data_IF_097340284146
#
_entry.id   IF_097340284146
#
_cell.length_a   1.000
_cell.length_b   1.000
_cell.length_c   1.000
_cell.angle_alpha   90.00
_cell.angle_beta   90.00
_cell.angle_gamma   90.00
#
_symmetry.space_group_name_H-M   'P 1'
#
loop_
_entity.id
_entity.type
_entity.pdbx_description
1 polymer ?
#
# COMPACT_ATOMS: atom_id res chain seq x y z
N UNK A 1 -33.09 8.67 -30.30
CA UNK A 1 -32.82 9.75 -30.57
C UNK A 1 -31.29 10.11 -30.04
N UNK A 2 -30.17 10.71 -30.68
CA UNK A 2 -29.07 11.02 -29.93
C UNK A 2 -29.53 11.94 -28.50
N UNK A 3 -30.75 12.19 -28.04
CA UNK A 3 -30.84 12.84 -26.76
C UNK A 3 -31.32 11.77 -25.84
N UNK A 4 -31.82 11.06 -26.34
CA UNK A 4 -32.33 9.81 -25.25
C UNK A 4 -30.72 8.62 -24.91
N UNK A 5 -30.29 8.52 -26.00
CA UNK A 5 -29.11 8.12 -25.71
C UNK A 5 -28.12 9.21 -24.87
N UNK A 6 -27.99 10.15 -24.82
CA UNK A 6 -27.52 10.80 -23.58
C UNK A 6 -28.32 10.43 -22.13
N UNK A 7 -29.35 10.80 -22.10
CA UNK A 7 -30.62 10.17 -21.16
C UNK A 7 -30.27 9.60 -20.68
N UNK A 8 -30.32 8.28 -21.30
CA UNK A 8 -29.78 6.74 -20.71
C UNK A 8 -28.41 6.26 -20.68
N UNK A 9 -27.41 6.97 -20.53
CA UNK A 9 -25.78 6.62 -20.74
C UNK A 9 -25.74 7.17 -19.10
N UNK A 10 -24.33 6.10 -18.32
CA UNK A 10 -24.11 6.74 -17.02
C UNK A 10 -22.92 7.35 -17.39
N UNK A 11 -22.32 7.53 -18.68
CA UNK A 11 -21.10 8.16 -19.44
C UNK A 11 -21.26 8.75 -20.57
N UNK A 12 -20.67 9.67 -20.72
CA UNK A 12 -20.73 9.84 -22.34
C UNK A 12 -19.29 10.73 -22.56
N UNK A 13 -18.72 9.49 -23.80
CA UNK A 13 -17.47 10.34 -24.51
C UNK A 13 -17.70 10.73 -25.87
N UNK A 14 -17.62 12.04 -25.80
CA UNK A 14 -17.61 12.61 -27.19
C UNK A 14 -16.42 13.07 -27.94
N UNK A 15 -16.31 12.28 -29.37
CA UNK A 15 -15.59 12.10 -30.21
C UNK A 15 -15.30 13.55 -31.15
N UNK A 16 -14.78 14.48 -30.97
CA UNK A 16 -14.38 15.97 -31.71
C UNK A 16 -13.34 15.69 -32.51
N UNK A 17 -13.34 16.85 -34.15
CA UNK A 17 -12.21 16.74 -34.83
C UNK A 17 -12.55 18.40 -34.63
N UNK A 18 -11.37 18.84 -34.78
CA UNK A 18 -10.63 19.92 -35.14
C UNK A 18 -9.42 20.05 -36.06
N UNK A 19 -9.35 20.19 -37.11
CA UNK A 19 -8.42 20.31 -38.10
C UNK A 19 -7.08 21.30 -37.56
N UNK A 20 -7.66 22.44 -37.38
CA UNK A 20 -6.53 23.46 -36.98
C UNK A 20 -7.53 25.22 -36.17
N UNK A 21 -7.11 25.73 -35.19
CA UNK A 21 -7.71 26.81 -34.74
C UNK A 21 -8.66 27.73 -35.81
N UNK A 22 -8.14 28.10 -36.79
CA UNK A 22 -9.12 28.80 -37.63
C UNK A 22 -10.38 28.39 -37.90
N UNK A 23 -10.32 26.31 -38.01
CA UNK A 23 -11.50 25.87 -38.34
C UNK A 23 -12.73 25.91 -37.18
N UNK A 24 -11.87 26.13 -36.30
CA UNK A 24 -12.91 25.86 -34.37
C UNK A 24 -13.25 26.95 -33.90
N UNK A 25 -12.38 28.30 -34.66
CA UNK A 25 -13.25 29.65 -33.82
C UNK A 25 -14.64 29.82 -34.13
N UNK A 26 -15.65 29.91 -32.98
CA UNK A 26 -16.85 30.04 -33.05
C UNK A 26 -17.52 30.50 -34.18
N UNK A 27 -18.49 30.04 -34.84
CA UNK A 27 -19.00 30.66 -36.25
C UNK A 27 -18.10 30.30 -37.46
N UNK A 28 -17.30 29.93 -37.44
CA UNK A 28 -16.07 30.00 -38.82
C UNK A 28 -16.14 28.65 -39.28
N UNK A 29 -17.22 27.40 -38.55
CA UNK A 29 -18.02 26.38 -39.12
C UNK A 29 -19.11 25.51 -38.53
N UNK A 30 -19.44 24.51 -39.30
CA UNK A 30 -20.61 23.79 -38.85
C UNK A 30 -20.37 22.89 -37.24
N UNK A 31 -18.94 22.38 -37.95
CA UNK A 31 -18.48 21.64 -36.95
C UNK A 31 -18.21 21.33 -35.57
N UNK A 32 -18.08 22.32 -35.49
CA UNK A 32 -18.51 22.53 -33.87
C UNK A 32 -19.81 22.82 -33.23
N UNK A 33 -20.94 22.89 -33.93
CA UNK A 33 -22.34 22.87 -33.69
C UNK A 33 -22.56 21.83 -32.52
N UNK A 34 -22.67 20.74 -33.60
CA UNK A 34 -22.65 19.27 -32.65
C UNK A 34 -22.20 19.20 -31.71
N UNK A 35 -20.90 19.05 -31.24
CA UNK A 35 -20.04 18.83 -29.60
C UNK A 35 -20.82 20.48 -28.59
N UNK A 36 -21.35 21.52 -28.92
CA UNK A 36 -21.39 22.76 -28.19
C UNK A 36 -23.37 21.97 -28.15
N UNK A 37 -23.51 21.95 -28.86
CA UNK A 37 -25.39 21.59 -28.70
C UNK A 37 -25.70 20.53 -28.38
N UNK A 38 -24.26 19.25 -28.20
CA UNK A 38 -24.28 17.99 -26.94
C UNK A 38 -23.96 18.38 -25.72
N UNK A 39 -23.39 18.92 -25.85
CA UNK A 39 -22.56 19.75 -23.74
C UNK A 39 -23.70 20.76 -23.29
N UNK A 40 -24.24 21.68 -24.49
CA UNK A 40 -25.61 22.04 -23.51
C UNK A 40 -26.63 21.66 -23.33
N UNK A 41 -26.73 20.76 -24.12
CA UNK A 41 -28.25 19.59 -23.96
C UNK A 41 -28.07 18.86 -22.51
N UNK A 42 -26.63 18.22 -22.61
CA UNK A 42 -26.64 17.26 -21.55
C UNK A 42 -26.44 18.25 -20.03
N UNK A 43 -25.21 19.19 -20.07
CA UNK A 43 -25.81 20.46 -19.01
C UNK A 43 -27.55 20.28 -18.26
N UNK A 44 -28.08 21.12 -19.09
CA UNK A 44 -29.62 21.61 -19.26
C UNK A 44 -30.42 20.34 -18.72
N UNK A 45 -30.04 19.20 -18.73
CA UNK A 45 -30.61 17.54 -18.88
C UNK A 45 -30.39 16.91 -17.84
N UNK A 46 -29.99 15.97 -17.44
CA UNK A 46 -29.32 15.28 -16.18
C UNK A 46 -28.06 14.87 -15.83
N UNK A 47 -27.05 15.59 -16.86
CA UNK A 47 -25.92 16.64 -16.99
C UNK A 47 -24.62 14.92 -16.54
N UNK A 48 -24.98 14.14 -17.57
CA UNK A 48 -24.53 12.82 -17.21
C UNK A 48 -22.84 13.24 -17.44
N UNK A 49 -21.97 12.37 -16.39
CA UNK A 49 -20.31 12.88 -16.96
C UNK A 49 -19.93 12.41 -18.20
N UNK A 50 -19.15 13.94 -18.72
CA UNK A 50 -18.99 13.62 -20.33
C UNK A 50 -17.72 14.10 -20.48
N UNK A 51 -17.09 13.44 -21.25
CA UNK A 51 -15.73 14.04 -21.84
C UNK A 51 -15.35 14.03 -22.87
N UNK A 52 -14.98 15.30 -23.37
CA UNK A 52 -14.76 15.46 -24.83
C UNK A 52 -13.38 14.57 -25.41
N UNK A 53 -13.57 14.26 -25.99
CA UNK A 53 -11.88 13.68 -26.90
C UNK A 53 -11.76 13.84 -28.50
N UNK A 54 -10.46 14.79 -28.22
CA UNK A 54 -10.47 15.59 -29.54
C UNK A 54 -9.55 14.76 -30.13
N UNK A 55 -9.49 14.43 -31.76
CA UNK A 55 -9.32 13.14 -32.69
C UNK A 55 -8.49 14.02 -33.91
N UNK A 56 -8.00 14.56 -33.72
CA UNK A 56 -6.72 15.52 -34.30
C UNK A 56 -5.88 16.39 -34.17
N UNK A 57 -6.15 17.34 -33.85
CA UNK A 57 -5.75 18.32 -33.26
C UNK A 57 -6.15 18.91 -31.80
N UNK A 58 -5.91 19.88 -31.08
CA UNK A 58 -6.59 20.14 -29.78
C UNK A 58 -7.16 21.32 -29.63
N UNK A 59 -7.36 21.90 -30.92
CA UNK A 59 -8.35 23.12 -30.93
C UNK A 59 -9.74 23.00 -30.32
N UNK A 60 -10.16 21.76 -30.23
CA UNK A 60 -11.90 21.66 -30.39
C UNK A 60 -12.31 22.72 -28.85
N UNK A 61 -11.17 22.37 -28.15
CA UNK A 61 -11.74 23.18 -27.13
C UNK A 61 -12.24 24.93 -27.06
N UNK A 62 -11.20 25.22 -28.01
CA UNK A 62 -12.05 26.54 -28.48
C UNK A 62 -13.19 26.67 -28.07
N UNK A 63 -13.79 25.88 -28.58
CA UNK A 63 -15.16 26.45 -29.35
C UNK A 63 -16.40 25.27 -27.85
N UNK A 64 -15.60 25.20 -26.79
CA UNK A 64 -16.50 23.52 -25.60
C UNK A 64 -15.38 24.18 -24.13
N UNK A 65 -15.09 25.54 -23.92
CA UNK A 65 -14.62 25.67 -23.06
C UNK A 65 -15.00 25.31 -21.57
N UNK A 66 -16.71 25.42 -21.52
CA UNK A 66 -17.24 24.95 -20.10
C UNK A 66 -17.25 23.14 -20.14
N UNK A 67 -16.77 22.42 -21.15
CA UNK A 67 -16.65 20.90 -21.01
C UNK A 67 -15.47 20.79 -19.76
N UNK A 68 -16.38 19.90 -18.71
CA UNK A 68 -15.77 19.86 -17.72
C UNK A 68 -14.53 18.96 -17.29
N UNK A 69 -14.34 17.66 -18.50
CA UNK A 69 -13.40 16.89 -18.70
C UNK A 69 -12.98 16.88 -20.60
N UNK A 70 -11.96 17.43 -20.58
CA UNK A 70 -11.07 17.13 -22.18
C UNK A 70 -9.70 16.49 -22.30
N UNK A 71 -9.82 15.45 -23.64
CA UNK A 71 -8.32 15.22 -23.33
C UNK A 71 -7.97 15.12 -25.14
N UNK A 72 -6.79 15.43 -25.27
CA UNK A 72 -6.52 15.61 -26.90
C UNK A 72 -5.39 14.30 -27.36
N UNK A 73 -6.05 13.45 -27.91
CA UNK A 73 -4.84 12.02 -28.34
C UNK A 73 -4.22 12.33 -29.85
N UNK A 74 -4.46 13.61 -30.33
CA UNK A 74 -3.50 13.35 -31.95
C UNK A 74 -3.40 12.52 -32.44
N UNK A 75 -4.74 12.40 -33.34
CA UNK A 75 -4.97 11.19 -34.34
C UNK A 75 -5.64 11.56 -35.28
N UNK A 76 -5.68 11.25 -36.68
CA UNK A 76 -6.17 11.54 -37.59
C UNK A 76 -7.10 10.47 -37.87
N UNK A 77 -7.13 9.39 -37.78
CA UNK A 77 -8.31 8.40 -38.28
C UNK A 77 -8.54 7.59 -37.00
N UNK A 78 -9.83 7.15 -37.01
CA UNK A 78 -10.49 6.58 -35.87
C UNK A 78 -9.76 4.88 -35.47
N UNK A 79 -8.71 4.27 -35.98
CA UNK A 79 -8.53 2.93 -35.51
C UNK A 79 -7.01 3.22 -35.35
N UNK A 80 -6.56 4.43 -34.70
CA UNK A 80 -5.23 4.36 -34.04
C UNK A 80 -4.79 4.24 -32.40
N UNK A 81 -3.78 3.69 -32.14
CA UNK A 81 -2.87 3.73 -30.97
C UNK A 81 -3.58 4.84 -30.32
N UNK A 82 -3.82 5.90 -30.39
CA UNK A 82 -3.98 7.18 -29.84
C UNK A 82 -5.16 7.10 -29.41
N UNK A 83 -6.25 6.51 -29.98
CA UNK A 83 -7.45 6.43 -29.39
C UNK A 83 -7.78 5.53 -28.04
N UNK A 84 -7.45 4.72 -28.47
CA UNK A 84 -6.61 3.57 -27.28
C UNK A 84 -6.19 3.91 -26.05
N UNK A 85 -5.14 4.95 -26.26
CA UNK A 85 -4.77 5.73 -24.86
C UNK A 85 -4.97 6.61 -24.60
N UNK A 86 -6.29 7.36 -25.29
CA UNK A 86 -7.01 8.19 -24.62
C UNK A 86 -8.51 7.64 -24.14
N UNK A 87 -8.76 6.26 -24.46
CA UNK A 87 -9.89 5.76 -23.43
C UNK A 87 -9.30 5.37 -22.72
N UNK A 88 -7.83 4.69 -22.61
CA UNK A 88 -6.73 4.15 -21.34
C UNK A 88 -6.38 5.23 -20.00
N UNK A 89 -6.64 6.15 -20.58
CA UNK A 89 -6.98 7.50 -20.33
C UNK A 89 -8.22 7.80 -19.32
N UNK A 90 -9.10 7.67 -19.79
CA UNK A 90 -10.44 8.09 -19.37
C UNK A 90 -10.80 7.56 -18.45
N UNK A 91 -10.57 5.91 -18.60
CA UNK A 91 -10.91 5.06 -17.42
C UNK A 91 -10.05 4.54 -16.67
N UNK A 92 -8.90 5.63 -16.91
CA UNK A 92 -8.03 5.09 -15.53
C UNK A 92 -6.72 4.09 -15.34
N UNK A 93 -6.79 3.71 -16.38
CA UNK A 93 -5.80 3.04 -16.71
C UNK A 93 -4.22 2.91 -17.45
N UNK A 94 -4.16 4.28 -17.32
CA UNK A 94 -2.84 4.80 -17.47
C UNK A 94 -2.99 6.82 -16.34
N UNK A 95 -1.69 6.91 -16.16
CA UNK A 95 -2.07 8.44 -16.03
C UNK A 95 -1.41 9.42 -16.93
N UNK A 96 -2.44 10.15 -17.08
CA UNK A 96 -1.96 11.22 -18.56
C UNK A 96 -0.98 12.12 -18.23
N UNK A 97 0.61 12.05 -18.90
CA UNK A 97 1.54 12.87 -18.64
C UNK A 97 1.97 13.71 -19.74
N UNK A 98 0.58 13.82 -21.06
CA UNK A 98 1.34 14.71 -22.45
C UNK A 98 1.11 16.18 -21.43
N UNK A 99 1.72 16.87 -22.45
CA UNK A 99 1.88 18.89 -22.45
C UNK A 99 1.72 18.88 -24.09
N UNK A 100 0.56 19.79 -24.12
CA UNK A 100 0.24 20.72 -24.93
C UNK A 100 1.85 20.94 -25.73
N UNK A 101 1.89 20.63 -27.44
CA UNK A 101 3.10 21.06 -28.31
C UNK A 101 2.82 22.32 -28.69
N UNK A 102 1.60 23.03 -28.86
CA UNK A 102 1.52 24.07 -29.25
C UNK A 102 0.42 25.25 -28.45
N UNK A 103 -0.09 26.47 -28.67
CA UNK A 103 -0.75 27.47 -28.17
C UNK A 103 -2.17 27.42 -28.07
N UNK A 104 -2.87 26.75 -27.63
CA UNK A 104 -4.30 27.18 -27.61
C UNK A 104 -5.33 28.60 -27.67
N UNK A 105 -5.54 29.62 -28.39
CA UNK A 105 -6.01 31.09 -28.80
C UNK A 105 -7.16 30.42 -27.76
N UNK A 106 -8.10 31.34 -27.88
CA UNK A 106 -9.01 31.40 -26.80
C UNK A 106 -10.10 31.76 -27.51
N UNK A 107 -10.46 31.73 -28.84
CA UNK A 107 -11.50 31.59 -29.84
C UNK A 107 -12.03 32.59 -30.41
N UNK A 108 -11.93 33.57 -29.53
CA UNK A 108 -12.44 35.06 -30.06
C UNK A 108 -11.87 35.79 -30.23
N UNK A 109 -10.54 36.46 -29.76
CA UNK A 109 -9.33 37.57 -30.19
C UNK A 109 -7.81 36.93 -30.23
N UNK A 110 -8.17 35.75 -29.72
CA UNK A 110 -6.43 34.97 -28.87
C UNK A 110 -5.41 35.30 -30.14
N UNK A 111 -5.93 34.89 -31.73
CA UNK A 111 -4.81 34.82 -32.65
C UNK A 111 -3.97 36.06 -33.18
N UNK A 112 -4.59 37.15 -32.95
CA UNK A 112 -4.60 38.27 -33.29
C UNK A 112 -3.87 38.99 -32.38
N UNK A 113 -4.39 39.08 -30.57
CA UNK A 113 -4.00 39.44 -29.37
C UNK A 113 -3.16 38.74 -28.82
N UNK A 114 -2.68 37.32 -28.78
CA UNK A 114 -1.86 36.25 -28.18
C UNK A 114 -2.25 36.04 -26.66
N UNK A 115 -3.83 36.18 -26.87
CA UNK A 115 -4.63 35.56 -25.92
C UNK A 115 -4.61 33.82 -26.20
N UNK A 116 -4.36 33.44 -24.86
CA UNK A 116 -4.26 32.04 -25.39
C UNK A 116 -5.59 31.36 -23.69
N UNK A 117 -6.38 30.51 -24.09
CA UNK A 117 -6.67 29.33 -23.15
C UNK A 117 -5.65 28.44 -22.22
N UNK A 118 -5.12 27.80 -22.99
CA UNK A 118 -4.09 27.39 -22.68
C UNK A 118 -2.66 27.16 -23.37
N UNK A 119 -1.43 27.29 -22.79
CA UNK A 119 -0.07 27.70 -23.17
C UNK A 119 0.45 26.31 -23.80
N UNK A 120 1.26 26.54 -24.67
CA UNK A 120 2.14 24.98 -24.72
C UNK A 120 2.65 25.07 -23.49
N UNK A 121 3.23 23.62 -23.26
CA UNK A 121 3.68 23.03 -22.08
C UNK A 121 2.38 23.05 -21.16
N UNK A 122 1.29 23.36 -21.13
CA UNK A 122 0.31 22.61 -20.32
C UNK A 122 -0.18 21.26 -20.19
N UNK A 123 -0.76 20.28 -19.62
CA UNK A 123 -0.99 19.30 -19.35
C UNK A 123 -1.53 18.99 -18.34
N UNK A 124 -2.37 18.33 -18.04
CA UNK A 124 -2.66 18.17 -16.32
C UNK A 124 -2.88 16.49 -16.50
N UNK A 125 -2.76 15.80 -15.15
CA UNK A 125 -2.69 14.50 -14.62
C UNK A 125 -3.10 14.12 -13.48
N UNK A 126 -3.77 12.53 -13.54
CA UNK A 126 -4.28 12.54 -11.98
C UNK A 126 -3.47 12.63 -11.10
N UNK A 127 -3.72 13.03 -10.13
CA UNK A 127 -3.11 13.29 -8.53
C UNK A 127 -3.56 12.53 -7.63
N UNK A 128 -2.69 11.71 -7.48
CA UNK A 128 -2.39 10.38 -6.08
C UNK A 128 -3.35 11.08 -4.86
N UNK A 129 -3.82 10.64 -4.19
CA UNK A 129 -4.21 11.35 -3.65
C UNK A 129 -3.69 10.65 -1.72
N UNK A 130 -3.16 9.24 -1.90
CA UNK A 130 -2.67 8.44 -0.70
C UNK A 130 -1.97 7.07 -1.51
N UNK A 131 -0.89 6.59 -0.66
CA UNK A 131 -0.74 5.86 -0.55
C UNK A 131 -0.59 4.81 0.78
N UNK A 132 -1.04 3.42 0.97
CA UNK A 132 -1.63 2.85 2.00
C UNK A 132 -1.18 1.64 2.10
N UNK A 133 -0.60 0.95 2.59
CA UNK A 133 -0.26 -0.06 3.50
C UNK A 133 -1.07 -0.81 4.37
N UNK A 134 -1.14 -2.06 4.16
CA UNK A 134 -1.63 -3.49 5.29
C UNK A 134 -1.04 -4.41 5.64
N UNK A 135 -1.07 -4.79 6.45
CA UNK A 135 -0.12 -6.17 7.18
C UNK A 135 -1.09 -6.64 7.57
N UNK A 136 -1.11 -8.45 7.45
CA UNK A 136 -1.93 -9.12 7.76
C UNK A 136 -2.16 -9.59 9.14
N UNK A 137 -0.71 -9.80 9.65
CA UNK A 137 -0.50 -10.17 11.03
C UNK A 137 0.85 -9.29 11.54
N UNK A 138 0.28 -8.37 12.56
CA UNK A 138 0.97 -7.54 12.87
C UNK A 138 1.60 -8.25 14.84
N UNK A 139 1.73 -9.16 15.54
CA UNK A 139 1.93 -9.85 16.46
C UNK A 139 2.73 -11.23 15.48
N UNK A 140 4.04 -10.28 15.76
CA UNK A 140 5.03 -12.02 14.94
C UNK A 140 5.64 -12.02 16.44
N UNK A 141 6.48 -13.24 16.24
CA UNK A 141 7.80 -14.06 17.19
C UNK A 141 8.92 -13.13 16.32
N UNK A 142 10.21 -13.52 17.47
CA UNK A 142 11.70 -12.98 16.87
C UNK A 142 11.23 -14.51 15.52
N UNK A 143 12.19 -13.90 14.22
CA UNK A 143 12.41 -14.90 12.79
C UNK A 143 10.89 -14.65 12.21
N UNK A 144 9.73 -14.28 12.62
CA UNK A 144 8.51 -14.29 11.99
C UNK A 144 8.32 -13.24 10.89
N UNK A 145 7.73 -13.65 10.01
CA UNK A 145 7.79 -12.91 8.43
C UNK A 145 6.52 -12.51 8.09
N UNK A 146 6.25 -11.31 7.58
CA UNK A 146 4.72 -11.17 6.90
C UNK A 146 4.91 -9.86 5.31
N UNK A 147 4.20 -9.82 4.45
CA UNK A 147 4.26 -9.50 3.48
C UNK A 147 3.59 -8.18 4.04
N UNK A 148 3.66 -7.40 2.62
CA UNK A 148 3.25 -5.85 3.27
C UNK A 148 2.40 -5.86 1.88
N UNK A 149 0.89 -5.51 1.69
CA UNK A 149 0.37 -5.37 0.11
C UNK A 149 0.14 -3.27 0.33
N UNK A 150 0.38 -3.35 -0.68
CA UNK A 150 0.08 -1.37 -1.01
C UNK A 150 -0.87 -1.40 -2.20
N UNK A 151 -1.21 -0.21 -2.05
CA UNK A 151 -2.34 0.40 -2.67
C UNK A 151 -2.49 1.78 -2.40
N UNK A 152 -2.19 2.32 -3.78
CA UNK A 152 -2.00 3.89 -4.44
C UNK A 152 -3.51 4.21 -4.90
N UNK A 153 -3.97 5.41 -4.30
CA UNK A 153 -5.57 5.84 -4.73
C UNK A 153 -5.87 6.54 -5.34
N UNK A 154 -6.13 7.38 -6.42
CA UNK A 154 -6.40 8.44 -6.73
C UNK A 154 -7.21 9.52 -5.81
N UNK A 155 -7.04 10.77 -6.51
CA UNK A 155 -8.28 11.85 -5.41
C UNK A 155 -9.74 11.61 -6.26
N UNK A 156 -10.19 11.01 -7.42
CA UNK A 156 -11.25 10.45 -7.55
C UNK A 156 -11.47 9.07 -7.01
N UNK A 157 -10.89 8.43 -5.89
CA UNK A 157 -11.12 6.95 -5.66
C UNK A 157 -10.50 5.86 -6.66
N UNK A 158 -10.42 5.79 -7.72
CA UNK A 158 -9.70 4.71 -8.58
C UNK A 158 -8.32 4.12 -7.58
N UNK A 159 -8.49 3.25 -7.83
CA UNK A 159 -6.85 2.46 -7.42
C UNK A 159 -5.35 3.24 -8.77
N UNK A 160 -4.64 3.14 -7.93
CA UNK A 160 -3.07 3.36 -9.21
C UNK A 160 -2.59 2.09 -9.44
N UNK A 161 -2.12 1.78 -10.54
CA UNK A 161 -1.15 0.67 -11.21
C UNK A 161 -0.31 0.97 -10.77
N UNK A 162 0.78 0.31 -9.88
CA UNK A 162 2.17 0.64 -9.39
C UNK A 162 3.13 -0.09 -9.81
N UNK A 163 3.13 -0.90 -11.33
CA UNK A 163 3.32 -1.77 -11.82
C UNK A 163 4.81 -0.94 -12.37
N UNK A 164 5.33 -0.19 -12.97
CA UNK A 164 6.04 0.95 -13.00
C UNK A 164 7.22 1.86 -12.00
N UNK A 165 6.28 1.42 -10.84
CA UNK A 165 6.69 2.62 -9.48
C UNK A 165 8.18 1.94 -8.67
N UNK A 166 8.72 2.94 -8.53
CA UNK A 166 10.24 2.56 -7.21
C UNK A 166 9.58 2.51 -5.96
N UNK A 167 9.62 1.72 -5.25
CA UNK A 167 9.24 1.36 -3.86
C UNK A 167 10.05 1.54 -2.68
N UNK A 168 10.65 1.99 -2.53
CA UNK A 168 11.30 2.43 -0.80
C UNK A 168 10.41 2.17 0.44
N UNK A 169 11.30 0.60 0.89
CA UNK A 169 10.84 0.12 2.42
C UNK A 169 11.41 0.27 3.48
N UNK A 170 10.74 0.86 4.60
CA UNK A 170 11.31 1.33 5.97
C UNK A 170 10.60 0.62 7.40
N UNK A 171 11.78 0.50 7.87
CA UNK A 171 11.40 -0.23 9.19
C UNK A 171 11.50 0.94 10.24
N UNK A 172 11.40 1.87 11.18
CA UNK A 172 11.58 2.50 12.36
C UNK A 172 12.63 1.43 13.05
N UNK A 173 12.60 0.20 12.82
CA UNK A 173 14.17 -0.19 13.63
C UNK A 173 13.89 -1.65 13.17
N UNK A 174 15.20 -1.71 11.97
CA UNK A 174 15.54 -2.98 11.16
C UNK A 174 16.56 -3.91 12.26
N UNK A 175 16.58 -3.69 13.42
CA UNK A 175 17.26 -4.65 14.12
C UNK A 175 15.80 -5.53 14.76
N UNK A 176 14.50 -4.95 14.81
CA UNK A 176 13.49 -5.17 15.79
C UNK A 176 12.51 -6.09 13.75
N UNK A 177 12.61 -5.70 13.19
CA UNK A 177 11.93 -5.76 11.77
C UNK A 177 12.85 -5.49 10.35
N UNK A 178 13.35 -6.34 10.01
CA UNK A 178 14.30 -6.20 8.81
C UNK A 178 13.25 -5.81 7.67
N UNK A 179 13.34 -5.53 6.02
CA UNK A 179 12.31 -5.83 5.16
C UNK A 179 13.03 -5.50 3.99
N UNK A 180 12.87 -6.45 3.49
CA UNK A 180 13.44 -6.48 2.44
C UNK A 180 12.62 -6.73 1.02
N UNK A 181 12.20 -6.12 -0.12
CA UNK A 181 11.59 -6.55 -1.34
C UNK A 181 10.12 -6.73 -0.85
N UNK A 182 9.42 -5.93 -0.34
CA UNK A 182 8.64 -6.06 0.72
C UNK A 182 8.05 -6.93 1.42
N UNK A 183 8.86 -8.04 1.92
CA UNK A 183 8.44 -8.87 3.54
C UNK A 183 9.67 -8.47 4.23
N UNK A 184 8.36 -8.31 5.42
CA UNK A 184 9.01 -7.85 7.15
C UNK A 184 9.50 -9.36 7.48
N UNK A 185 10.69 -9.13 8.50
CA UNK A 185 11.40 -10.54 9.03
C UNK A 185 11.85 -9.71 10.42
N UNK A 186 10.75 -10.32 11.28
CA UNK A 186 10.99 -10.37 12.75
C UNK A 186 12.38 -10.58 13.28
N UNK A 187 13.19 -9.94 13.57
CA UNK A 187 14.35 -10.30 14.50
C UNK A 187 14.61 -10.52 15.60
N UNK A 188 14.55 -9.31 16.65
CA UNK A 188 14.42 -9.12 17.64
C UNK A 188 12.95 -8.85 18.33
N UNK A 189 12.78 -9.59 19.50
CA UNK A 189 11.23 -8.82 20.50
C UNK A 189 11.67 -7.27 20.29
N UNK A 190 10.71 -6.88 20.52
CA UNK A 190 9.83 -5.47 20.24
C UNK A 190 8.99 -5.40 19.08
N UNK A 191 8.74 -3.92 19.02
CA UNK A 191 7.84 -3.14 18.09
C UNK A 191 8.55 -2.47 17.24
N UNK A 192 8.20 -2.06 15.82
CA UNK A 192 8.70 -1.32 15.05
C UNK A 192 7.42 -1.05 14.26
N UNK A 193 7.91 -0.04 13.98
CA UNK A 193 7.00 0.51 12.35
C UNK A 193 7.36 0.68 10.98
N UNK A 194 6.21 -0.11 10.38
CA UNK A 194 6.41 0.08 8.67
C UNK A 194 6.09 0.68 8.21
N UNK A 195 6.90 1.14 6.86
CA UNK A 195 6.10 2.30 6.06
C UNK A 195 6.92 2.37 4.90
N UNK A 196 6.42 2.40 3.72
CA UNK A 196 6.66 2.56 2.31
C UNK A 196 6.73 3.99 1.98
N UNK A 197 7.92 4.40 0.98
CA UNK A 197 7.51 5.59 -0.41
C UNK A 197 7.58 5.05 -1.88
N UNK A 198 6.89 5.67 -2.49
CA UNK A 198 6.53 5.46 -3.82
C UNK A 198 6.35 6.36 -4.66
N UNK A 199 7.49 6.22 -5.35
CA UNK A 199 7.95 7.30 -6.49
C UNK A 199 7.44 6.36 -7.79
N UNK A 200 6.29 7.35 -8.55
CA UNK A 200 5.87 7.35 -9.81
C UNK A 200 5.29 8.54 -10.62
N UNK A 201 5.64 8.20 -11.65
CA UNK A 201 5.81 9.34 -12.59
C UNK A 201 6.51 10.60 -11.92
N UNK A 202 7.39 10.43 -11.38
CA UNK A 202 8.32 11.56 -10.68
C UNK A 202 8.06 11.95 -9.51
N UNK A 203 6.75 11.65 -8.52
CA UNK A 203 6.14 11.96 -7.51
C UNK A 203 6.39 10.89 -6.62
N UNK A 204 6.86 11.24 -5.39
CA UNK A 204 7.09 10.72 -4.27
C UNK A 204 6.21 10.69 -3.28
N UNK A 205 5.54 9.40 -2.26
CA UNK A 205 4.70 9.63 -1.22
C UNK A 205 4.93 8.96 -0.21
N UNK A 206 4.97 9.06 0.53
CA UNK A 206 4.71 8.15 1.89
C UNK A 206 3.21 7.67 2.16
N UNK A 207 3.62 6.60 2.87
CA UNK A 207 2.11 5.43 3.19
C UNK A 207 2.15 6.05 4.57
N UNK A 208 0.77 5.03 4.72
CA UNK A 208 0.03 5.28 6.35
C UNK A 208 1.60 3.94 6.99
N UNK A 209 1.42 4.34 8.45
CA UNK A 209 2.69 3.74 9.20
C UNK A 209 1.56 2.35 10.14
N UNK A 210 2.41 1.23 10.01
CA UNK A 210 1.66 0.03 10.59
C UNK A 210 2.87 -0.64 11.21
N UNK A 211 1.95 -0.85 13.15
CA UNK A 211 2.89 -0.85 13.90
C UNK A 211 3.45 -2.64 14.01
N UNK A 212 4.54 -3.15 14.08
CA UNK A 212 4.67 -4.91 13.75
C UNK A 212 5.32 -5.02 15.53
N UNK A 213 5.07 -6.04 16.17
CA UNK A 213 5.06 -6.29 17.84
C UNK A 213 5.95 -7.53 17.53
N UNK A 214 6.99 -8.26 17.63
CA UNK A 214 7.88 -9.33 17.67
C UNK A 214 7.66 -9.80 19.16
N UNK A 215 6.99 -10.99 19.52
CA UNK A 215 7.20 -11.38 20.63
C UNK A 215 8.22 -12.59 21.12
N UNK A 216 8.63 -12.88 21.98
CA UNK A 216 9.27 -13.88 22.60
C UNK A 216 8.56 -14.60 23.73
N UNK A 217 8.39 -16.24 23.57
CA UNK A 217 7.87 -16.56 25.14
C UNK A 217 8.49 -17.78 25.33
N UNK A 218 9.41 -17.89 26.73
CA UNK A 218 9.24 -18.66 27.67
C UNK A 218 8.20 -18.71 28.76
N UNK A 219 7.37 -17.60 28.76
CA UNK A 219 6.11 -17.90 29.58
C UNK A 219 5.48 -18.35 30.08
N UNK A 220 4.75 -19.53 28.63
CA UNK A 220 4.37 -20.96 28.65
C UNK A 220 5.25 -21.88 29.80
N UNK A 221 6.67 -21.52 30.34
CA UNK A 221 6.94 -22.79 30.68
C UNK A 221 7.35 -22.45 31.79
N UNK A 222 7.13 -20.95 32.16
CA UNK A 222 7.53 -19.97 33.55
C UNK A 222 5.68 -20.53 34.01
N UNK A 223 4.96 -20.42 33.36
CA UNK A 223 3.61 -19.87 34.21
C UNK A 223 3.31 -22.09 34.53
N UNK A 224 3.96 -23.17 33.72
CA UNK A 224 3.65 -23.73 33.98
C UNK A 224 4.54 -24.45 35.54
N UNK A 225 5.85 -23.54 35.51
CA UNK A 225 6.35 -23.97 36.88
C UNK A 225 6.01 -23.57 37.88
N UNK A 226 5.50 -22.41 38.07
CA UNK A 226 5.20 -21.55 38.93
C UNK A 226 3.43 -22.50 39.67
N UNK A 227 2.87 -22.65 38.82
CA UNK A 227 1.46 -23.13 38.90
C UNK A 227 1.93 -24.61 39.75
N UNK A 228 2.61 -25.38 39.51
CA UNK A 228 3.61 -26.46 40.57
C UNK A 228 3.82 -26.68 41.61
N UNK A 229 4.63 -24.62 41.50
CA UNK A 229 5.41 -24.72 43.40
C UNK A 229 3.88 -24.42 44.02
N UNK A 230 3.11 -23.81 43.72
CA UNK A 230 1.61 -23.19 44.26
C UNK A 230 1.26 -24.41 44.98
N UNK A 231 0.97 -25.71 44.08
CA UNK A 231 -0.10 -26.23 44.73
C UNK A 231 0.87 -27.43 45.31
N UNK A 232 1.71 -27.06 45.51
CA UNK A 232 2.61 -27.80 46.55
C UNK A 232 3.45 -29.15 46.14
N UNK A 233 3.23 -29.12 44.79
CA UNK A 233 3.74 -29.99 43.97
C UNK A 233 5.41 -29.81 43.25
N UNK A 234 5.92 -28.95 44.15
CA UNK A 234 7.47 -28.66 43.99
C UNK A 234 7.73 -28.30 45.69
N UNK A 235 8.71 -28.69 46.56
CA UNK A 235 8.61 -28.40 48.02
C UNK A 235 10.05 -28.17 48.05
N UNK A 236 10.28 -26.96 49.21
CA UNK A 236 12.01 -26.94 50.09
C UNK A 236 13.16 -26.63 49.08
N UNK A 237 14.10 -27.08 49.17
CA UNK A 237 15.54 -26.70 48.54
C UNK A 237 15.39 -26.44 47.09
N UNK A 238 14.51 -27.64 46.59
CA UNK A 238 14.24 -27.70 44.96
C UNK A 238 13.87 -26.54 44.75
N UNK A 239 12.89 -25.83 44.69
CA UNK A 239 12.74 -24.49 44.35
C UNK A 239 13.42 -23.71 43.85
N UNK A 240 14.39 -23.76 45.36
CA UNK A 240 15.73 -22.40 45.22
C UNK A 240 16.43 -23.00 43.48
N UNK A 241 16.61 -24.34 43.40
CA UNK A 241 17.62 -24.29 42.61
C UNK A 241 17.39 -24.38 40.89
N UNK A 242 15.49 -24.58 40.50
CA UNK A 242 14.53 -24.33 39.53
C UNK A 242 14.83 -22.93 38.92
N UNK A 243 14.69 -22.32 40.37
CA UNK A 243 14.10 -20.78 39.92
C UNK A 243 14.81 -19.87 39.35
N UNK A 244 16.54 -20.19 40.27
CA UNK A 244 17.34 -19.85 39.80
C UNK A 244 18.03 -19.95 38.08
N UNK A 245 17.76 -21.09 37.01
CA UNK A 245 18.17 -21.82 35.99
C UNK A 245 16.84 -21.09 34.96
N UNK A 246 15.68 -21.38 35.69
CA UNK A 246 15.31 -20.89 34.45
C UNK A 246 14.79 -19.32 34.50
N UNK A 247 15.21 -18.45 35.37
CA UNK A 247 15.60 -17.16 35.45
C UNK A 247 16.81 -16.37 34.81
N UNK A 248 17.95 -17.19 34.65
CA UNK A 248 19.08 -17.36 33.85
C UNK A 248 18.79 -17.48 32.67
N UNK A 249 17.90 -18.26 31.87
CA UNK A 249 17.37 -18.73 30.57
C UNK A 249 17.19 -17.81 29.46
N UNK A 250 16.38 -17.08 30.03
CA UNK A 250 15.26 -16.06 30.27
C UNK A 250 15.85 -14.67 29.64
N UNK A 251 17.09 -14.40 30.77
CA UNK A 251 17.51 -13.73 29.91
C UNK A 251 18.29 -13.36 29.18
N UNK A 252 19.36 -14.31 28.89
CA UNK A 252 19.80 -14.96 27.55
C UNK A 252 19.33 -14.68 26.17
N UNK A 253 18.02 -15.10 26.66
CA UNK A 253 17.00 -15.83 25.37
C UNK A 253 16.78 -14.34 24.87
N UNK A 254 16.54 -13.34 25.69
CA UNK A 254 16.23 -11.91 25.55
C UNK A 254 17.48 -11.04 25.05
N UNK A 255 18.78 -11.74 24.61
CA UNK A 255 20.03 -11.20 24.25
C UNK A 255 20.50 -11.58 22.54
N UNK A 256 19.70 -12.13 22.30
CA UNK A 256 19.86 -12.94 21.08
C UNK A 256 20.95 -14.06 21.30
N UNK A 257 21.38 -14.47 22.38
CA UNK A 257 22.54 -14.77 23.15
C UNK A 257 21.96 -16.51 23.67
N UNK A 258 21.29 -17.33 22.60
CA UNK A 258 20.23 -17.97 22.74
C UNK A 258 21.24 -18.90 23.61
N UNK A 259 22.70 -19.44 23.12
CA UNK A 259 23.52 -20.10 23.68
C UNK A 259 22.96 -20.42 25.06
N UNK A 260 23.77 -19.03 26.14
CA UNK A 260 23.68 -19.26 26.97
C UNK A 260 22.13 -19.02 27.77
N UNK A 261 20.93 -19.20 27.20
CA UNK A 261 19.40 -19.29 27.53
C UNK A 261 19.28 -20.52 27.86
N UNK A 262 20.12 -21.41 26.81
CA UNK A 262 19.56 -22.79 26.90
C UNK A 262 20.70 -23.72 28.13
N UNK A 263 21.91 -23.08 28.25
CA UNK A 263 22.82 -23.89 29.54
C UNK A 263 22.33 -23.44 30.69
N UNK A 264 21.84 -22.63 30.80
CA UNK A 264 20.64 -22.24 32.24
C UNK A 264 19.36 -23.05 32.04
N UNK A 265 18.63 -23.80 31.15
CA UNK A 265 17.56 -24.37 30.74
C UNK A 265 18.21 -25.73 30.83
N UNK A 266 19.14 -25.87 30.65
CA UNK A 266 19.80 -27.62 30.99
C UNK A 266 20.20 -27.49 32.39
N UNK A 267 20.23 -26.19 32.99
CA UNK A 267 20.96 -26.53 34.51
C UNK A 267 19.53 -26.98 35.50
N UNK A 268 18.45 -25.89 34.57
CA UNK A 268 17.21 -26.15 35.11
C UNK A 268 16.52 -27.70 35.01
N UNK A 269 16.59 -28.41 34.39
CA UNK A 269 16.49 -29.91 33.98
C UNK A 269 17.10 -30.55 34.60
N UNK A 270 18.53 -30.44 35.18
CA UNK A 270 19.48 -31.22 36.29
C UNK A 270 19.16 -30.94 37.35
N UNK A 271 18.74 -29.78 37.84
CA UNK A 271 18.01 -29.94 39.14
C UNK A 271 17.06 -30.64 39.17
N UNK A 272 15.75 -29.99 38.57
CA UNK A 272 14.54 -31.49 38.05
C UNK A 272 14.20 -32.47 38.80
N UNK A 273 15.84 -33.23 37.74
CA UNK A 273 15.74 -34.85 37.50
C UNK A 273 17.15 -35.31 38.73
N UNK A 274 17.10 -34.61 39.36
CA UNK A 274 17.96 -35.26 40.47
C UNK A 274 17.12 -35.94 41.80
N UNK A 275 18.24 -37.49 41.51
CA UNK A 275 17.77 -38.52 42.59
C UNK A 275 17.35 -38.10 43.82
N UNK A 276 18.42 -37.36 44.58
CA UNK A 276 18.34 -36.66 45.92
C UNK A 276 17.20 -36.20 45.90
N UNK A 277 16.34 -35.59 45.54
CA UNK A 277 15.49 -34.08 45.03
C UNK A 277 14.13 -34.52 44.82
N UNK A 278 14.17 -36.27 44.68
CA UNK A 278 13.11 -36.57 44.00
C UNK A 278 11.52 -36.42 44.76
N UNK A 279 11.32 -37.17 46.32
CA UNK A 279 10.56 -36.72 46.80
C UNK A 279 10.30 -35.48 47.54
N UNK A 280 10.64 -34.39 46.29
CA UNK A 280 10.15 -32.57 46.75
C UNK A 280 9.53 -32.45 45.40
N UNK A 281 9.31 -33.60 44.79
CA UNK A 281 8.77 -32.73 43.50
C UNK A 281 7.36 -34.05 43.02
N UNK A 282 6.44 -33.70 42.66
CA UNK A 282 5.42 -34.62 42.33
C UNK A 282 5.56 -35.32 40.55
N UNK A 283 5.35 -36.23 40.50
CA UNK A 283 5.76 -37.38 39.11
C UNK A 283 5.06 -36.15 37.63
N UNK A 284 3.91 -36.41 38.03
CA UNK A 284 2.84 -35.06 37.08
C UNK A 284 3.56 -34.05 36.94
N UNK A 285 4.25 -33.08 38.08
CA UNK A 285 5.12 -31.75 38.16
C UNK A 285 6.42 -31.85 37.54
N UNK A 286 6.80 -33.01 37.22
CA UNK A 286 8.17 -33.15 36.65
C UNK A 286 7.98 -33.62 35.59
N UNK A 287 6.85 -34.32 35.24
CA UNK A 287 6.76 -34.49 33.93
C UNK A 287 6.28 -33.30 32.60
N UNK A 288 5.60 -32.81 33.27
CA UNK A 288 4.79 -31.58 32.76
C UNK A 288 5.97 -30.66 32.22
N UNK A 289 6.95 -30.29 33.34
CA UNK A 289 7.66 -29.10 33.43
C UNK A 289 9.61 -29.56 32.89
N UNK A 290 9.65 -30.96 33.04
CA UNK A 290 10.46 -31.64 31.98
C UNK A 290 10.12 -31.16 30.71
N UNK A 291 8.77 -31.57 30.18
CA UNK A 291 8.05 -31.73 28.89
C UNK A 291 7.85 -29.90 28.25
N UNK A 292 7.98 -28.89 29.06
CA UNK A 292 7.76 -27.63 28.51
C UNK A 292 8.58 -26.98 28.85
N UNK A 293 10.36 -27.15 29.71
CA UNK A 293 10.89 -26.69 29.70
C UNK A 293 12.09 -27.08 28.93
N UNK A 294 11.99 -28.20 28.67
CA UNK A 294 12.43 -29.10 27.13
C UNK A 294 11.96 -28.61 25.62
N UNK A 295 10.95 -28.40 25.95
CA UNK A 295 9.94 -27.52 24.28
C UNK A 295 10.40 -26.15 24.23
N UNK A 296 10.97 -25.54 25.56
CA UNK A 296 11.27 -24.17 25.03
C UNK A 296 12.76 -24.39 24.86
N UNK A 297 13.59 -24.74 25.66
CA UNK A 297 14.83 -25.07 25.37
C UNK A 297 15.46 -25.30 23.86
N UNK A 298 14.38 -26.31 23.58
CA UNK A 298 14.13 -26.99 21.70
C UNK A 298 13.91 -25.07 21.29
N UNK A 299 13.15 -24.71 21.60
CA UNK A 299 12.66 -23.47 20.80
C UNK A 299 13.71 -22.48 21.05
N UNK A 300 14.51 -22.55 21.82
CA UNK A 300 16.13 -21.24 22.26
C UNK A 300 17.28 -21.66 21.27
N UNK A 301 17.33 -23.06 21.40
CA UNK A 301 18.30 -23.68 20.39
C UNK A 301 18.14 -23.52 19.07
N UNK A 302 17.44 -23.11 18.88
CA UNK A 302 16.82 -22.79 17.09
C UNK A 302 17.43 -21.38 16.93
N UNK A 303 18.08 -20.62 17.31
CA UNK A 303 18.51 -19.13 16.93
C UNK A 303 19.83 -19.44 16.86
#
# INVERSE_FOLDING_TARGET
SIKDAVDNADYVILGTYGYNASSITPGANYYTQFPRNLIAYNSGSKNVPLVAMAICAPYDIMSIPDVEAFVAVYGRYANTQNLLSGMRAIFGFINPSGKLPVDIPDGVDGYENNIYLYNVGYGLNYQIAAINISIENTELQRKDTTGISIIGTYKNGMPVELNDADIEYFSSNPNIVDIKDGVIKAKNTGTAEVYVKVTIGGITLESNRVSIKVGKTIGPVREMFDGYVDSGDILGPLVHQLENSLSQAEKFYSEMKDKQAIDHLKDFLKHLNNPAMSAKVSEDAKKALNSAVNAFIEELSIE
#
